data_IF_434147212806
#
_entry.id   IF_434147212806
#
_cell.length_a   1.000
_cell.length_b   1.000
_cell.length_c   1.000
_cell.angle_alpha   90.00
_cell.angle_beta   90.00
_cell.angle_gamma   90.00
#
_symmetry.space_group_name_H-M   'P 1'
#
loop_
_entity.id
_entity.type
_entity.pdbx_description
1 polymer ?
#
# COMPACT_ATOMS: atom_id res chain seq x y z
N UNK A 1 25.53 15.28 -3.91
CA UNK A 1 25.33 14.20 -3.44
C UNK A 1 23.55 14.07 -3.47
N UNK A 2 23.26 15.13 -3.73
CA UNK A 2 21.82 15.61 -3.60
C UNK A 2 21.14 14.70 -4.61
N UNK A 3 21.95 14.83 -5.99
CA UNK A 3 21.17 14.13 -7.67
C UNK A 3 20.71 12.70 -7.02
N UNK A 4 21.39 12.10 -6.18
CA UNK A 4 21.50 10.57 -5.68
C UNK A 4 19.91 10.27 -4.65
N UNK A 5 20.27 11.48 -3.57
CA UNK A 5 19.26 11.34 -2.91
C UNK A 5 17.87 11.70 -3.02
N UNK A 6 17.64 12.90 -4.15
CA UNK A 6 15.98 13.04 -4.67
C UNK A 6 15.35 11.47 -5.10
N UNK A 7 15.97 10.69 -5.96
CA UNK A 7 15.08 9.80 -6.70
C UNK A 7 15.27 8.98 -4.96
N UNK A 8 16.20 8.30 -4.58
CA UNK A 8 15.79 7.55 -3.29
C UNK A 8 14.97 8.09 -2.29
N UNK A 9 14.61 9.29 -1.96
CA UNK A 9 13.11 9.81 -1.32
C UNK A 9 12.19 10.06 -1.59
N UNK A 10 12.01 10.11 -3.04
CA UNK A 10 11.11 9.72 -3.39
C UNK A 10 10.51 8.40 -3.50
N UNK A 11 11.42 7.45 -3.98
CA UNK A 11 11.03 5.85 -3.77
C UNK A 11 10.98 5.58 -2.36
N UNK A 12 11.12 6.40 -1.38
CA UNK A 12 11.44 5.39 -0.07
C UNK A 12 9.87 6.83 0.30
N UNK A 13 9.60 7.85 -0.08
CA UNK A 13 8.27 8.60 0.20
C UNK A 13 7.12 8.29 -0.48
N UNK A 14 7.27 7.55 -1.80
CA UNK A 14 6.76 6.56 -2.40
C UNK A 14 4.86 6.75 -1.73
N UNK A 15 4.43 7.33 -2.51
CA UNK A 15 3.07 7.74 -2.19
C UNK A 15 2.30 7.20 -3.32
N UNK A 16 1.13 5.87 -2.72
CA UNK A 16 0.48 5.17 -3.25
C UNK A 16 -1.40 5.64 -3.36
N UNK A 17 -1.84 6.07 -4.65
CA UNK A 17 -2.96 6.50 -4.47
C UNK A 17 -3.94 5.67 -4.06
N UNK A 18 -5.16 6.14 -3.72
CA UNK A 18 -6.30 5.25 -2.94
C UNK A 18 -6.53 3.77 -3.95
N UNK A 19 -6.93 4.04 -5.29
CA UNK A 19 -7.02 3.04 -6.12
C UNK A 19 -5.82 1.91 -5.39
N UNK A 20 -4.88 2.13 -6.08
CA UNK A 20 -3.23 1.14 -5.63
C UNK A 20 -3.48 1.37 -4.01
N UNK A 21 -4.15 1.82 -2.77
CA UNK A 21 -4.10 1.47 -1.88
C UNK A 21 -5.07 -0.19 -1.41
N UNK A 22 -6.13 0.11 -2.32
CA UNK A 22 -7.25 -0.98 -2.58
C UNK A 22 -6.49 -2.16 -3.03
N UNK A 23 -5.46 -1.99 -4.54
CA UNK A 23 -4.87 -3.30 -5.19
C UNK A 23 -4.54 -3.82 -4.29
N UNK A 24 -3.27 -3.20 -3.42
CA UNK A 24 -2.43 -3.51 -2.52
C UNK A 24 -2.97 -4.23 -1.45
N UNK A 25 -4.23 -3.67 -0.76
CA UNK A 25 -5.02 -5.08 0.38
C UNK A 25 -5.28 -6.27 -0.42
N UNK A 26 -6.30 -6.06 -1.34
CA UNK A 26 -6.37 -7.22 -2.16
C UNK A 26 -5.39 -7.92 -2.67
N UNK A 27 -4.42 -7.69 -3.09
CA UNK A 27 -3.02 -8.81 -3.60
C UNK A 27 -2.31 -8.88 -2.49
N UNK A 28 -2.18 -8.22 -1.24
CA UNK A 28 -1.34 -8.51 -0.12
C UNK A 28 -2.14 -10.33 0.67
N UNK A 29 -3.75 -9.95 0.85
CA UNK A 29 -4.41 -11.08 1.16
C UNK A 29 -4.44 -12.33 0.37
N UNK A 30 -4.42 -12.02 -0.93
CA UNK A 30 -4.61 -12.66 -2.08
C UNK A 30 -3.20 -13.56 -1.81
N UNK A 31 -2.09 -13.09 -2.26
CA UNK A 31 -0.81 -13.31 -2.43
C UNK A 31 -0.36 -14.51 -0.82
N UNK A 32 -0.62 -13.68 -0.03
CA UNK A 32 -0.06 -14.19 1.61
C UNK A 32 -1.02 -15.66 1.65
N UNK A 33 -2.18 -15.42 1.46
CA UNK A 33 -3.02 -16.67 1.36
C UNK A 33 -2.48 -18.28 0.78
N UNK A 34 -1.96 -17.66 -0.72
CA UNK A 34 -1.71 -18.49 -1.66
C UNK A 34 -0.44 -19.38 -0.70
N UNK A 35 0.10 -18.58 -0.71
CA UNK A 35 1.59 -19.02 0.31
C UNK A 35 1.49 -19.33 1.48
N UNK A 36 0.60 -19.35 2.22
CA UNK A 36 0.19 -20.16 3.09
C UNK A 36 -0.48 -21.77 3.22
N UNK A 37 -1.14 -21.91 1.73
CA UNK A 37 -1.59 -23.01 1.62
C UNK A 37 -0.37 -23.73 0.60
N UNK A 38 0.52 -23.04 0.36
CA UNK A 38 1.76 -23.62 -0.15
C UNK A 38 2.60 -24.13 0.51
N UNK A 39 2.95 -23.23 1.85
CA UNK A 39 3.61 -23.63 2.85
C UNK A 39 3.41 -24.62 3.53
N UNK A 40 1.85 -24.51 3.92
CA UNK A 40 1.59 -25.82 4.43
C UNK A 40 1.75 -27.64 3.70
N UNK A 41 1.27 -27.31 2.37
CA UNK A 41 1.27 -28.53 1.46
C UNK A 41 2.72 -28.68 1.68
N UNK A 42 4.02 -27.98 1.29
CA UNK A 42 4.92 -28.66 1.07
C UNK A 42 5.35 -29.32 2.21
N UNK A 43 5.56 -29.00 3.62
CA UNK A 43 6.20 -28.89 4.90
C UNK A 43 5.07 -30.32 5.61
N UNK A 44 3.90 -30.04 5.22
CA UNK A 44 3.54 -31.53 5.35
C UNK A 44 3.93 -32.76 4.48
N UNK A 45 3.95 -32.19 3.02
CA UNK A 45 4.73 -33.55 2.12
C UNK A 45 5.79 -34.28 2.44
N UNK A 46 6.71 -32.91 3.32
CA UNK A 46 8.28 -33.38 3.66
C UNK A 46 8.34 -33.55 5.42
N UNK A 47 7.20 -33.93 6.07
CA UNK A 47 6.86 -33.66 7.71
C UNK A 47 8.06 -32.84 8.19
N UNK A 48 8.24 -31.82 7.72
CA UNK A 48 9.54 -30.59 7.92
C UNK A 48 8.56 -29.45 8.02
N UNK A 49 8.86 -29.05 9.35
CA UNK A 49 8.39 -27.51 10.08
C UNK A 49 9.05 -26.16 9.53
N UNK A 50 10.26 -26.58 9.34
CA UNK A 50 10.94 -25.86 9.13
C UNK A 50 11.10 -25.41 7.23
N UNK A 51 10.77 -26.24 6.64
CA UNK A 51 10.38 -26.55 5.06
C UNK A 51 9.01 -25.62 5.07
N UNK A 52 8.12 -25.35 5.81
CA UNK A 52 6.74 -24.63 5.91
C UNK A 52 7.03 -23.11 6.56
N UNK A 53 8.46 -22.72 7.04
CA UNK A 53 8.58 -21.63 7.93
C UNK A 53 9.60 -21.14 6.58
N UNK A 54 10.69 -21.68 6.00
CA UNK A 54 11.24 -21.27 5.02
C UNK A 54 10.57 -20.87 4.09
N UNK A 55 9.68 -21.76 3.46
CA UNK A 55 8.53 -21.26 2.23
C UNK A 55 7.97 -20.26 2.23
N UNK A 56 7.11 -20.21 3.46
CA UNK A 56 6.05 -19.16 4.37
C UNK A 56 6.87 -17.91 4.24
N UNK A 57 8.13 -17.85 4.60
CA UNK A 57 8.71 -16.35 4.76
C UNK A 57 9.56 -16.22 3.30
N UNK A 58 9.93 -17.08 2.72
CA UNK A 58 10.03 -16.54 1.07
C UNK A 58 9.07 -16.28 0.23
N UNK A 59 7.70 -16.35 0.65
CA UNK A 59 6.61 -15.90 0.25
C UNK A 59 5.86 -14.76 0.45
N UNK A 60 6.50 -14.62 1.83
CA UNK A 60 6.40 -13.11 2.83
C UNK A 60 7.09 -11.77 2.27
N UNK A 61 8.44 -12.11 1.91
CA UNK A 61 9.14 -11.14 0.82
C UNK A 61 8.60 -11.13 -0.19
N UNK A 62 8.52 -12.48 -1.12
CA UNK A 62 8.13 -12.05 -2.64
C UNK A 62 6.80 -11.08 -2.14
N UNK A 63 6.01 -11.39 -1.85
CA UNK A 63 4.61 -10.50 -1.57
C UNK A 63 5.16 -8.99 -1.04
N UNK A 64 5.63 -9.03 -0.19
CA UNK A 64 6.48 -7.39 0.48
C UNK A 64 6.83 -7.18 -1.00
N UNK A 65 8.02 -7.30 -1.36
CA UNK A 65 8.46 -6.88 -2.96
C UNK A 65 7.42 -6.73 -4.17
N UNK A 66 6.23 -7.31 -3.85
CA UNK A 66 5.39 -6.88 -4.97
C UNK A 66 4.50 -5.76 -4.33
N UNK A 67 3.57 -5.57 -3.07
CA UNK A 67 3.04 -4.47 -2.82
C UNK A 67 3.44 -3.44 -1.99
N UNK A 68 4.88 -3.45 -1.39
CA UNK A 68 5.39 -2.46 -0.75
C UNK A 68 5.94 -1.32 -1.39
N UNK A 69 6.82 -1.31 -2.36
CA UNK A 69 7.53 -0.18 -3.33
C UNK A 69 6.25 0.18 -3.65
N UNK A 70 5.94 1.63 -4.30
CA UNK A 70 4.90 2.61 -5.02
C UNK A 70 4.97 2.48 -6.50
N UNK A 71 5.04 1.14 -7.06
CA UNK A 71 5.01 0.88 -8.40
C UNK A 71 4.34 1.68 -9.04
N UNK A 72 4.48 2.01 -10.46
CA UNK A 72 3.99 3.12 -11.08
C UNK A 72 2.35 2.63 -11.72
N UNK A 73 2.24 1.18 -11.49
CA UNK A 73 1.19 0.14 -11.52
C UNK A 73 -0.22 0.86 -10.40
N UNK A 74 0.47 1.09 -9.35
CA UNK A 74 -0.33 1.37 -7.90
C UNK A 74 -0.75 3.47 -7.68
N UNK A 75 -0.28 3.75 -9.23
CA UNK A 75 -0.31 5.35 -8.62
C UNK A 75 -0.58 5.88 -9.86
N UNK A 76 -1.64 5.39 -10.65
CA UNK A 76 -2.12 5.86 -12.21
C UNK A 76 -3.56 6.26 -11.95
N UNK A 77 -4.00 6.52 -10.69
CA UNK A 77 -5.18 7.34 -10.41
C UNK A 77 -5.29 8.14 -9.92
N UNK A 78 -4.25 9.31 -9.97
CA UNK A 78 -3.52 10.42 -9.12
C UNK A 78 -5.38 11.33 -9.37
N UNK A 79 -6.15 11.46 -7.69
CA UNK A 79 -6.89 11.55 -7.03
C UNK A 79 -7.19 13.26 -7.07
N UNK A 80 -8.06 13.89 -7.40
CA UNK A 80 -8.09 15.19 -7.64
C UNK A 80 -9.16 15.36 -6.02
N UNK A 81 -8.28 15.41 -4.85
CA UNK A 81 -8.97 15.81 -3.74
C UNK A 81 -9.62 17.49 -4.11
N UNK A 82 -10.87 17.63 -3.44
CA UNK A 82 -11.33 18.55 -3.63
C UNK A 82 -10.75 20.09 -3.30
N UNK A 83 -10.35 20.87 -4.03
CA UNK A 83 -9.85 22.46 -3.74
C UNK A 83 -10.54 22.43 -2.95
N UNK A 84 -9.93 22.44 -1.58
CA UNK A 84 -10.53 23.30 -0.37
C UNK A 84 -9.65 25.26 -0.20
N UNK A 85 -10.91 25.39 -1.33
CA UNK A 85 -10.59 26.94 -1.82
C UNK A 85 -10.12 27.16 -3.22
N UNK A 86 -10.37 26.90 -4.28
CA UNK A 86 -10.48 27.67 -5.52
C UNK A 86 -11.51 27.63 -6.59
N UNK A 87 -12.56 28.18 -6.67
CA UNK A 87 -13.73 28.45 -7.42
C UNK A 87 -14.87 27.54 -7.30
N UNK A 88 -15.85 27.59 -6.98
CA UNK A 88 -16.90 27.08 -6.94
C UNK A 88 -17.71 26.67 -5.17
N UNK A 89 -17.63 27.03 -4.70
CA UNK A 89 -17.91 27.10 -3.10
C UNK A 89 -19.59 28.33 -3.43
N UNK A 90 -20.43 27.71 -3.56
CA UNK A 90 -22.17 27.83 -3.36
C UNK A 90 -22.37 28.94 -1.99
N UNK A 91 -22.17 30.13 -2.55
CA UNK A 91 -22.65 30.90 -0.89
C UNK A 91 -23.13 30.23 0.27
N UNK A 92 -22.34 29.63 1.14
CA UNK A 92 -22.84 29.20 2.47
C UNK A 92 -21.71 28.60 2.92
N UNK A 93 -20.19 28.92 3.60
CA UNK A 93 -19.64 28.88 4.31
C UNK A 93 -19.81 28.36 5.76
N UNK A 94 -19.52 27.44 6.43
CA UNK A 94 -20.39 27.29 7.59
C UNK A 94 -19.40 28.10 8.92
N UNK A 95 -20.28 29.68 9.54
CA UNK A 95 -20.16 30.27 9.89
C UNK A 95 -19.32 29.60 11.56
N UNK A 96 -18.78 29.39 12.00
CA UNK A 96 -18.24 28.98 13.79
C UNK A 96 -18.36 30.03 13.74
N UNK A 97 -19.83 29.80 14.57
CA UNK A 97 -20.03 31.29 15.49
C UNK A 97 -19.10 31.15 16.67
N UNK A 98 -18.65 31.98 17.23
CA UNK A 98 -17.28 32.21 18.26
C UNK A 98 -18.65 32.50 19.38
N UNK A 99 -19.15 31.62 20.36
CA UNK A 99 -19.88 31.96 21.55
C UNK A 99 -19.21 32.55 22.43
N UNK A 100 -19.60 33.64 22.87
CA UNK A 100 -19.00 34.68 23.31
C UNK A 100 -20.39 34.65 24.63
N UNK A 101 -20.21 34.06 25.86
CA UNK A 101 -20.75 33.75 27.22
C UNK A 101 -19.44 33.95 28.24
#
# INVERSE_FOLDING_TARGET
MDELLGPLREALDGPIDFHGQRVTDFLSTALLSIFAVVSFLVGYAYEDVFLTLWTMTAGSILTMLAIVPPWPMYNQHPESWLVTGAGGIGRDGIVIDKARG
#
